data_IF_122071597124
#
_entry.id   IF_122071597124
#
_cell.length_a   1.000
_cell.length_b   1.000
_cell.length_c   1.000
_cell.angle_alpha   90.00
_cell.angle_beta   90.00
_cell.angle_gamma   90.00
#
_symmetry.space_group_name_H-M   'P 1'
#
loop_
_entity.id
_entity.type
_entity.pdbx_description
1 polymer ?
#
# COMPACT_ATOMS: atom_id res chain seq x y z
N UNK A 1 -11.81 2.68 1.97
CA UNK A 1 -11.41 1.64 1.58
C UNK A 1 -10.26 0.84 1.83
N UNK A 2 -9.63 -0.62 2.25
CA UNK A 2 -8.62 -0.87 2.28
C UNK A 2 -8.14 -2.30 2.10
N UNK A 3 -7.63 -2.43 1.41
CA UNK A 3 -6.69 -3.68 0.67
C UNK A 3 -5.44 -4.75 1.60
N UNK A 4 -6.20 -5.45 2.49
CA UNK A 4 -4.79 -6.29 2.92
C UNK A 4 -4.51 -7.18 1.96
N UNK A 5 -3.24 -7.33 1.97
CA UNK A 5 -2.78 -8.11 1.16
C UNK A 5 -1.56 -9.07 2.13
N UNK A 6 -2.57 -10.42 2.24
CA UNK A 6 -2.30 -11.42 3.21
C UNK A 6 -1.11 -12.08 2.58
N UNK A 7 -0.02 -12.37 3.54
CA UNK A 7 0.73 -13.41 3.45
C UNK A 7 0.85 -14.41 4.42
N UNK A 8 0.26 -14.58 4.89
CA UNK A 8 -0.25 -15.93 5.94
C UNK A 8 0.28 -15.59 7.05
N UNK A 9 1.50 -15.02 7.75
CA UNK A 9 1.99 -14.94 9.14
C UNK A 9 0.88 -14.01 9.96
N UNK A 10 0.08 -12.83 9.72
CA UNK A 10 -0.57 -12.40 10.34
C UNK A 10 -2.03 -12.19 9.96
N UNK A 11 -3.02 -12.74 10.86
CA UNK A 11 -4.34 -12.82 9.51
C UNK A 11 -4.97 -11.70 9.49
N UNK A 12 -5.61 -11.83 8.59
CA UNK A 12 -6.33 -10.05 7.85
C UNK A 12 -7.66 -9.72 8.94
N UNK A 13 -8.39 -10.64 9.72
CA UNK A 13 -9.07 -10.44 10.58
C UNK A 13 -8.11 -9.42 11.82
N UNK A 14 -7.19 -9.56 12.30
CA UNK A 14 -6.32 -9.64 13.26
C UNK A 14 -6.32 -7.99 13.21
N UNK A 15 -5.57 -7.47 11.78
CA UNK A 15 -5.59 -6.65 10.87
C UNK A 15 -6.60 -5.38 11.11
N UNK A 16 -7.89 -6.06 10.55
CA UNK A 16 -8.75 -5.32 10.28
C UNK A 16 -9.20 -4.74 11.92
N UNK A 17 -9.16 -5.86 13.01
CA UNK A 17 -9.57 -5.52 14.28
C UNK A 17 -8.91 -4.39 14.63
N UNK A 18 -7.58 -4.20 14.41
CA UNK A 18 -6.67 -3.15 14.98
C UNK A 18 -6.85 -2.22 14.77
N UNK A 19 -6.31 -2.21 13.00
CA UNK A 19 -6.34 -0.60 12.65
C UNK A 19 -7.32 0.24 12.46
N UNK A 20 -8.37 -0.68 11.87
CA UNK A 20 -9.69 -0.51 11.45
C UNK A 20 -10.84 -0.67 12.28
N UNK A 21 -11.11 -0.93 13.08
CA UNK A 21 -12.02 -1.18 14.28
C UNK A 21 -13.01 -1.76 13.57
N UNK A 22 -12.90 -2.97 12.39
CA UNK A 22 -13.88 -3.47 12.13
C UNK A 22 -13.12 -5.32 12.58
N UNK A 23 -15.00 -5.23 12.65
CA UNK A 23 -15.01 -7.24 12.78
C UNK A 23 -15.31 -8.13 11.57
N UNK A 24 -15.23 -7.01 10.36
CA UNK A 24 -15.66 -7.25 9.18
C UNK A 24 -14.54 -7.85 8.14
N UNK A 25 -13.79 -9.02 7.51
CA UNK A 25 -12.55 -8.70 6.20
C UNK A 25 -13.85 -9.40 5.43
N UNK A 26 -13.66 -8.85 3.82
CA UNK A 26 -14.54 -9.43 3.02
C UNK A 26 -13.35 -10.30 1.97
N UNK A 27 -13.09 -11.45 1.44
CA UNK A 27 -12.15 -11.93 1.02
C UNK A 27 -12.35 -11.97 -0.49
N UNK A 28 -11.62 -11.66 -1.02
CA UNK A 28 -11.28 -11.62 -2.79
C UNK A 28 -10.75 -12.98 -3.13
N UNK A 29 -11.84 -13.71 -3.75
CA UNK A 29 -11.53 -14.86 -4.33
C UNK A 29 -10.98 -14.78 -5.88
N UNK A 30 -11.67 -13.87 -6.49
CA UNK A 30 -11.32 -13.52 -8.26
C UNK A 30 -11.51 -12.15 -8.40
N UNK A 31 -10.10 -11.49 -8.56
CA UNK A 31 -9.73 -10.69 -9.13
C UNK A 31 -10.02 -10.16 -10.72
N UNK A 32 -11.63 -10.04 -10.82
CA UNK A 32 -11.95 -9.00 -12.07
C UNK A 32 -12.31 -7.64 -12.21
N UNK A 33 -12.91 -7.39 -13.14
CA UNK A 33 -12.98 -5.67 -13.26
C UNK A 33 -14.31 -5.83 -12.69
N UNK A 34 -15.43 -6.42 -12.54
CA UNK A 34 -16.73 -6.22 -11.86
C UNK A 34 -16.58 -6.45 -10.26
N UNK A 35 -15.50 -7.27 -9.96
CA UNK A 35 -15.47 -6.97 -8.54
C UNK A 35 -14.67 -5.96 -8.24
N UNK A 36 -13.74 -5.42 -8.87
CA UNK A 36 -13.03 -4.17 -8.64
C UNK A 36 -14.10 -2.80 -8.48
N UNK A 37 -15.17 -2.72 -9.39
CA UNK A 37 -16.04 -1.72 -9.21
C UNK A 37 -16.77 -2.52 -8.19
N UNK A 38 -17.49 -3.58 -7.88
CA UNK A 38 -18.23 -3.73 -6.72
C UNK A 38 -17.09 -2.80 -5.14
N UNK A 39 -16.31 -3.87 -5.20
CA UNK A 39 -15.31 -3.26 -4.32
C UNK A 39 -14.94 -1.46 -4.24
N UNK A 40 -15.16 -0.80 -5.12
CA UNK A 40 -15.20 0.17 -5.17
C UNK A 40 -16.17 1.36 -4.88
N UNK A 41 -17.66 0.26 -5.10
CA UNK A 41 -18.63 1.41 -4.23
C UNK A 41 -18.70 1.06 -2.94
N UNK A 42 -18.36 -0.88 -2.61
CA UNK A 42 -18.25 -0.53 -1.16
C UNK A 42 -17.11 0.03 -0.23
N UNK A 43 -17.74 0.42 0.97
CA UNK A 43 -16.54 0.78 1.46
C UNK A 43 -16.40 0.07 2.27
N UNK A 44 -14.96 -0.42 2.83
CA UNK A 44 -14.88 -1.68 3.44
C UNK A 44 -13.26 -2.12 3.57
N UNK A 45 -13.10 -3.21 4.25
CA UNK A 45 -11.50 -4.10 4.68
C UNK A 45 -11.57 -5.08 3.80
N UNK A 46 -11.04 -5.55 2.90
CA UNK A 46 -11.06 -6.02 1.80
C UNK A 46 -9.46 -7.36 1.99
N UNK A 47 -9.85 -8.86 1.79
CA UNK A 47 -8.58 -9.41 1.93
C UNK A 47 -7.88 -9.65 0.55
N UNK A 48 -6.74 -10.13 0.63
CA UNK A 48 -6.37 -11.34 -0.68
C UNK A 48 -4.93 -11.59 -0.42
N UNK A 49 -5.41 -13.63 -0.65
CA UNK A 49 -3.89 -14.14 -0.37
C UNK A 49 -3.27 -13.89 -1.64
N UNK A 50 -2.19 -13.23 -1.38
CA UNK A 50 -1.01 -13.01 -2.49
C UNK A 50 -0.94 -14.39 -3.04
N UNK A 51 -0.70 -15.16 -2.79
CA UNK A 51 -0.50 -16.59 -3.44
C UNK A 51 -1.02 -17.43 -4.45
N UNK A 52 -2.51 -16.40 -4.47
CA UNK A 52 -4.10 -16.87 -5.30
C UNK A 52 -3.87 -16.39 -6.40
N UNK A 53 -3.19 -15.12 -6.64
CA UNK A 53 -3.01 -14.32 -7.80
C UNK A 53 -1.70 -14.08 -8.59
N UNK A 54 -1.74 -13.84 -9.36
CA UNK A 54 -0.29 -13.26 -10.37
C UNK A 54 -0.21 -11.74 -9.67
N UNK A 55 0.86 -11.42 -10.09
CA UNK A 55 1.76 -10.28 -9.70
C UNK A 55 0.40 -9.14 -10.56
N UNK A 56 0.50 -9.01 -11.95
CA UNK A 56 -0.44 -7.91 -12.36
C UNK A 56 -1.74 -7.71 -11.67
N UNK A 57 -2.57 -9.00 -11.71
CA UNK A 57 -4.04 -8.49 -10.89
C UNK A 57 -3.82 -7.86 -9.32
N UNK A 58 -2.82 -8.31 -8.80
CA UNK A 58 -2.37 -7.62 -7.60
C UNK A 58 -1.96 -6.69 -7.53
N UNK A 59 -1.41 -6.01 -8.82
CA UNK A 59 -0.81 -4.35 -9.27
C UNK A 59 -2.26 -3.79 -9.62
N UNK A 60 -2.89 -4.18 -10.02
CA UNK A 60 -4.08 -3.70 -10.49
C UNK A 60 -5.00 -2.97 -9.27
N UNK A 61 -5.39 -4.28 -8.30
CA UNK A 61 -5.51 -3.48 -7.09
C UNK A 61 -5.16 -3.01 -6.19
N UNK A 62 -4.00 -2.98 -5.66
CA UNK A 62 -3.32 -2.49 -5.27
C UNK A 62 -3.51 -0.40 -6.01
N UNK A 63 -3.63 -0.21 -6.79
CA UNK A 63 -3.74 0.26 -7.42
C UNK A 63 -4.77 1.55 -7.09
N UNK A 64 -6.16 0.82 -6.87
CA UNK A 64 -7.34 1.76 -5.93
C UNK A 64 -7.18 1.29 -4.71
N UNK A 65 -6.79 0.66 -4.09
CA UNK A 65 -6.80 0.44 -2.38
C UNK A 65 -5.56 1.00 -1.69
N UNK A 66 -6.22 1.46 -0.66
CA UNK A 66 -4.81 1.57 0.82
C UNK A 66 -4.78 0.33 0.98
N UNK A 67 -3.52 0.10 0.71
CA UNK A 67 -2.77 -1.63 1.14
C UNK A 67 -2.31 -1.50 2.64
N UNK A 68 -2.26 -2.61 2.86
CA UNK A 68 -1.49 -3.34 4.29
C UNK A 68 -1.08 -4.49 3.91
N UNK A 69 0.54 -4.48 3.90
CA UNK A 69 1.25 -5.32 3.59
C UNK A 69 2.37 -6.36 4.90
N UNK A 70 2.31 -7.16 4.76
CA UNK A 70 3.40 -7.61 5.54
C UNK A 70 4.73 -7.47 4.56
N UNK A 71 5.84 -6.74 5.83
CA UNK A 71 7.31 -6.52 5.33
C UNK A 71 8.25 -7.34 6.48
N UNK A 72 8.87 -8.44 6.15
CA UNK A 72 9.59 -9.26 7.02
C UNK A 72 9.25 -9.20 8.59
N UNK A 73 9.29 -8.60 9.22
CA UNK A 73 8.58 -8.88 10.84
C UNK A 73 7.31 -7.81 11.53
N UNK A 74 7.10 -7.01 10.14
CA UNK A 74 6.39 -5.79 10.47
C UNK A 74 5.17 -6.03 9.74
N UNK A 75 4.15 -5.20 10.15
CA UNK A 75 2.98 -4.83 9.25
C UNK A 75 2.99 -3.25 8.51
N UNK A 76 2.92 -2.81 7.50
CA UNK A 76 3.11 -1.37 7.15
C UNK A 76 1.63 -1.43 6.25
N UNK A 77 1.05 0.12 6.75
CA UNK A 77 0.07 0.65 6.20
C UNK A 77 0.34 1.74 5.44
N UNK A 78 -0.09 1.71 4.48
CA UNK A 78 -0.17 2.81 3.38
C UNK A 78 -1.28 3.37 2.79
N UNK A 79 -1.47 4.64 3.43
CA UNK A 79 -3.10 5.25 2.99
C UNK A 79 -2.40 6.42 1.76
N UNK A 80 -2.71 5.64 0.64
CA UNK A 80 -2.97 6.77 -0.53
C UNK A 80 -3.49 8.28 -0.40
N UNK A 81 -4.84 8.25 0.14
CA UNK A 81 -5.15 9.26 -0.06
C UNK A 81 -4.86 10.47 1.15
N UNK A 82 -4.63 10.33 2.04
CA UNK A 82 -3.79 10.94 2.96
C UNK A 82 -2.30 10.97 2.74
N UNK A 83 -1.47 10.04 1.59
CA UNK A 83 -0.18 10.10 1.65
C UNK A 83 0.63 10.12 2.74
N UNK A 84 0.24 8.99 3.70
CA UNK A 84 0.84 8.40 5.17
C UNK A 84 1.10 7.04 4.72
N UNK A 85 2.36 6.78 5.72
CA UNK A 85 2.82 5.60 5.97
C UNK A 85 2.88 5.19 7.29
N UNK A 86 2.68 3.95 7.92
CA UNK A 86 2.54 3.52 9.16
C UNK A 86 3.19 2.13 9.00
N UNK A 87 3.74 2.26 10.29
CA UNK A 87 4.56 0.51 10.88
C UNK A 87 4.02 0.30 11.89
N UNK A 88 3.92 -0.98 12.05
CA UNK A 88 3.66 -1.59 12.83
C UNK A 88 4.42 -3.14 13.39
N UNK A 89 4.52 -3.27 14.47
CA UNK A 89 5.32 -4.35 15.13
C UNK A 89 4.42 -5.60 15.39
N UNK A 90 4.62 -6.40 14.88
CA UNK A 90 3.70 -7.93 15.27
C UNK A 90 4.52 -8.57 17.09
N UNK A 91 2.80 -8.48 17.22
CA UNK A 91 3.35 -9.06 18.89
C UNK A 91 3.04 -10.14 18.29
N UNK A 92 4.04 -11.76 18.85
CA UNK A 92 3.67 -12.85 18.96
C UNK A 92 3.87 -13.16 20.50
N UNK A 93 2.76 -14.40 20.57
CA UNK A 93 2.71 -14.81 22.12
C UNK A 93 3.78 -16.39 21.70
N UNK A 94 4.18 -17.15 22.77
CA UNK A 94 4.90 -18.13 23.26
C UNK A 94 4.72 -19.27 22.22
N UNK A 95 3.76 -19.47 21.01
CA UNK A 95 3.39 -20.57 20.23
C UNK A 95 3.51 -19.68 18.94
N UNK A 96 4.06 -18.44 19.08
CA UNK A 96 4.74 -17.54 17.19
C UNK A 96 3.06 -16.98 17.02
N UNK A 97 2.26 -16.98 17.52
CA UNK A 97 0.75 -17.06 16.64
C UNK A 97 0.91 -15.12 17.00
N UNK A 98 0.56 -14.68 16.14
CA UNK A 98 0.32 -13.13 16.09
C UNK A 98 -0.58 -12.56 16.80
N UNK A 99 -0.62 -11.93 18.34
CA UNK A 99 -1.39 -11.79 18.72
C UNK A 99 -2.24 -10.03 18.94
N UNK A 100 -1.18 -9.28 18.57
CA UNK A 100 -1.69 -7.69 18.63
C UNK A 100 -0.57 -7.11 16.98
N UNK A 101 -0.75 -5.82 16.99
CA UNK A 101 0.20 -4.60 15.89
C UNK A 101 0.19 -3.48 16.89
N UNK A 102 1.52 -3.16 17.55
CA UNK A 102 2.16 -2.04 17.88
C UNK A 102 2.51 -1.23 17.22
N UNK A 103 1.67 0.58 16.89
CA UNK A 103 2.16 1.50 16.04
C UNK A 103 3.94 1.90 16.11
N UNK A 104 4.91 1.40 15.47
CA UNK A 104 6.07 1.76 15.40
C UNK A 104 5.82 3.46 15.15
N UNK A 105 6.29 4.29 16.16
CA UNK A 105 6.71 5.43 16.04
C UNK A 105 7.54 5.74 16.08
N UNK A 106 7.74 6.66 14.91
CA UNK A 106 8.96 7.07 14.59
C UNK A 106 9.38 7.73 14.87
N UNK A 107 10.50 8.37 16.29
CA UNK A 107 10.66 9.64 16.42
C UNK A 107 11.02 10.53 15.54
N UNK A 108 10.49 11.58 15.41
CA UNK A 108 11.09 12.60 14.36
C UNK A 108 12.54 13.11 14.84
N UNK A 109 13.39 12.13 14.94
CA UNK A 109 14.80 12.65 14.64
C UNK A 109 15.28 12.94 13.30
N UNK A 110 15.44 14.31 12.76
CA UNK A 110 15.75 15.00 12.00
C UNK A 110 17.09 13.95 10.99
N UNK A 111 16.48 13.19 10.26
CA UNK A 111 17.22 13.56 8.98
C UNK A 111 16.40 13.66 7.38
N UNK A 112 16.12 15.09 7.45
CA UNK A 112 15.69 15.45 5.82
C UNK A 112 16.22 14.51 4.75
N UNK A 113 15.62 13.37 4.60
CA UNK A 113 16.18 12.47 3.35
C UNK A 113 15.36 13.24 2.40
N UNK A 114 15.93 13.80 1.41
CA UNK A 114 15.38 14.42 0.04
C UNK A 114 14.95 13.76 -0.17
N UNK A 115 13.77 13.42 -0.92
CA UNK A 115 12.51 12.80 -1.57
C UNK A 115 13.50 12.46 -2.94
N UNK A 116 14.24 13.11 -3.37
CA UNK A 116 14.53 12.96 -4.81
C UNK A 116 15.56 12.39 -4.99
N UNK A 117 16.24 11.71 -3.83
CA UNK A 117 17.43 10.50 -4.43
C UNK A 117 17.09 9.33 -4.68
N UNK A 118 15.86 8.69 -4.36
CA UNK A 118 15.79 7.79 -5.54
C UNK A 118 15.21 7.80 -6.94
N UNK A 119 15.13 9.36 -7.51
CA UNK A 119 14.46 9.40 -8.77
C UNK A 119 15.89 9.35 -9.91
N UNK A 120 16.58 8.50 -10.64
CA UNK A 120 17.07 8.28 -11.40
C UNK A 120 17.32 9.56 -12.28
N UNK A 121 18.36 10.80 -12.26
CA UNK A 121 18.85 11.82 -12.71
C UNK A 121 18.05 12.25 -13.69
N UNK A 122 16.52 13.14 -13.75
CA UNK A 122 16.33 13.52 -14.20
C UNK A 122 17.15 14.74 -14.81
N UNK A 123 18.19 14.84 -15.28
CA UNK A 123 18.91 16.02 -15.75
C UNK A 123 19.78 15.53 -17.29
N UNK A 124 18.55 15.49 -18.19
CA UNK A 124 18.81 15.54 -19.49
C UNK A 124 17.85 16.30 -20.28
N UNK A 125 17.10 17.05 -20.00
CA UNK A 125 16.17 17.59 -20.90
C UNK A 125 15.72 19.35 -20.61
N UNK A 126 16.90 20.04 -19.66
CA UNK A 126 16.17 21.79 -19.78
C UNK A 126 17.64 22.00 -20.66
N UNK A 127 17.02 22.98 -21.73
CA UNK A 127 17.47 23.23 -23.04
C UNK A 127 17.90 22.85 -24.46
N UNK A 128 16.50 22.34 -24.94
CA UNK A 128 16.75 22.58 -26.30
C UNK A 128 15.81 24.20 -26.79
N UNK A 129 16.57 24.97 -26.92
CA UNK A 129 16.07 26.23 -27.96
C UNK A 129 15.66 26.00 -28.93
N UNK A 130 14.40 25.98 -29.07
CA UNK A 130 13.26 25.62 -30.45
C UNK A 130 13.11 26.86 -31.00
N UNK A 131 14.52 27.44 -31.67
CA UNK A 131 14.66 28.61 -32.60
C UNK A 131 13.51 27.87 -34.01
N UNK A 132 12.54 28.74 -33.63
CA UNK A 132 11.30 28.84 -34.94
C UNK A 132 11.68 29.93 -36.47
N UNK A 133 12.30 29.63 -37.42
CA UNK A 133 12.85 30.78 -38.56
C UNK A 133 11.58 31.34 -38.57
N UNK A 134 11.48 32.58 -38.59
CA UNK A 134 10.05 33.64 -38.44
C UNK A 134 9.91 33.48 -40.35
N UNK A 135 9.43 33.03 -40.62
CA UNK A 135 8.22 33.19 -41.83
C UNK A 135 7.56 34.55 -42.11
N UNK A 136 7.54 35.19 -42.55
CA UNK A 136 7.53 36.22 -43.52
C UNK A 136 8.31 37.26 -42.60
N UNK A 137 9.21 39.00 -43.72
CA UNK A 137 8.93 38.87 -45.22
C UNK A 137 10.34 39.22 -45.46
#
# INVERSE_FOLDING_TARGET
MVLIVDTFEVPSLLISQKLFRSSSVVEIEEVTKETIDEVLTADGVYSIHKECFDYERIRWMKYYFNEVVEVFANVQYINKSKKVVRYYSIVRDAEGVATDLVEIKEDEEKEAYDKTAFLPHVQAQEEEIVIFPDDED
#
